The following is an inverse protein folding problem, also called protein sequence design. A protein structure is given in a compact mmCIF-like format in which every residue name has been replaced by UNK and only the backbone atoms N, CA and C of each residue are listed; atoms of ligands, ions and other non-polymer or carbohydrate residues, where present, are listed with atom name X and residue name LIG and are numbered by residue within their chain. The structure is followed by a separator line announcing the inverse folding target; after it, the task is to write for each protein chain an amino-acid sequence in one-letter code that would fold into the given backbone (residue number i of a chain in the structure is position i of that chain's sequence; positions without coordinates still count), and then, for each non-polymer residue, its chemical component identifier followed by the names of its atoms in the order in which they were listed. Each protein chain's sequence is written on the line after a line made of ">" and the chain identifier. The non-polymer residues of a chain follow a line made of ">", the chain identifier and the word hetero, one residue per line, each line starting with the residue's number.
data_IF_404621011668
#
_entry.id   IF_404621011668
#
_cell.length_a   1.000
_cell.length_b   1.000
_cell.length_c   1.000
_cell.angle_alpha   90.00
_cell.angle_beta   90.00
_cell.angle_gamma   90.00
#
_symmetry.space_group_name_H-M   'P 1'
#
loop_
_entity.id
_entity.type
_entity.pdbx_description
1 polymer ?
#
# COMPACT_ATOMS: atom_id res chain seq x y z
N UNK A 1 4.10 14.75 -14.91
CA UNK A 1 5.13 14.38 -13.79
C UNK A 1 4.93 15.75 -13.40
N UNK A 2 4.57 16.30 -11.99
CA UNK A 2 4.65 17.21 -11.21
C UNK A 2 5.58 17.94 -10.23
N UNK A 3 5.91 18.89 -10.14
CA UNK A 3 7.20 19.36 -9.12
C UNK A 3 6.18 20.23 -8.71
N UNK A 4 6.38 20.28 -7.48
CA UNK A 4 6.02 21.00 -6.09
C UNK A 4 7.57 21.85 -6.06
N UNK A 5 7.77 23.35 -6.05
CA UNK A 5 9.22 23.70 -5.77
C UNK A 5 9.21 24.20 -4.33
N UNK A 6 9.70 23.67 -3.25
CA UNK A 6 9.85 24.50 -2.31
C UNK A 6 11.63 24.34 -1.95
N UNK A 7 12.34 25.31 -1.48
CA UNK A 7 13.82 25.43 -1.17
C UNK A 7 14.61 24.65 -1.66
N UNK A 8 14.53 24.95 -3.46
CA UNK A 8 15.23 24.20 -4.76
C UNK A 8 15.71 22.72 -4.24
N UNK A 9 15.16 21.90 -4.12
CA UNK A 9 14.94 20.85 -4.06
C UNK A 9 13.69 20.02 -5.34
N UNK A 10 14.45 19.27 -5.76
CA UNK A 10 13.12 18.65 -6.33
C UNK A 10 12.87 17.68 -5.57
N UNK A 11 11.21 17.41 -5.55
CA UNK A 11 10.03 16.70 -4.66
C UNK A 11 9.65 16.00 -6.16
N UNK A 12 9.78 14.72 -5.27
CA UNK A 12 9.02 13.43 -6.61
C UNK A 12 8.13 12.89 -6.06
N UNK A 13 6.12 13.25 -6.22
CA UNK A 13 5.63 12.33 -5.14
C UNK A 13 4.76 11.54 -6.60
N UNK A 14 5.84 9.83 -6.88
CA UNK A 14 5.14 9.34 -7.88
C UNK A 14 3.72 8.97 -8.04
N UNK A 15 2.81 8.73 -6.73
CA UNK A 15 1.52 8.77 -6.95
C UNK A 15 0.38 10.01 -7.30
N UNK A 16 0.84 11.19 -7.12
CA UNK A 16 0.78 12.66 -7.03
C UNK A 16 -0.48 12.90 -8.65
N UNK A 17 -1.79 13.07 -8.18
CA UNK A 17 -2.25 13.34 -9.67
C UNK A 17 -2.74 12.48 -10.45
N UNK A 18 -2.28 11.31 -9.51
CA UNK A 18 -2.82 9.97 -10.55
C UNK A 18 -4.98 9.31 -10.17
N UNK A 19 -5.02 9.13 -11.20
CA UNK A 19 -6.83 8.43 -11.08
C UNK A 19 -6.58 7.66 -9.92
N UNK A 20 -7.83 7.55 -9.12
CA UNK A 20 -7.53 6.77 -8.09
C UNK A 20 -7.68 4.97 -8.62
N UNK A 21 -8.74 4.74 -9.64
CA UNK A 21 -8.46 3.74 -9.95
C UNK A 21 -7.03 3.03 -10.60
N UNK A 22 -6.18 3.42 -11.33
CA UNK A 22 -5.03 3.43 -11.78
C UNK A 22 -4.10 3.01 -10.59
N UNK A 23 -4.34 3.75 -9.31
CA UNK A 23 -3.42 3.74 -8.26
C UNK A 23 -3.82 1.96 -7.51
N UNK A 24 -4.95 1.59 -6.88
CA UNK A 24 -5.85 0.84 -6.93
C UNK A 24 -5.27 -0.61 -8.27
N UNK A 25 -5.37 -0.20 -9.22
CA UNK A 25 -4.88 -1.45 -10.25
C UNK A 25 -3.40 -1.74 -10.05
N UNK A 26 -2.78 -0.73 -9.51
CA UNK A 26 -0.89 -0.34 -9.86
C UNK A 26 -0.85 -1.66 -8.56
N UNK A 27 -1.70 -1.01 -7.17
CA UNK A 27 -1.22 -1.61 -5.92
C UNK A 27 -1.29 -3.23 -6.23
N UNK A 28 -2.50 -3.87 -6.90
CA UNK A 28 -2.58 -5.16 -6.92
C UNK A 28 -1.44 -5.63 -8.20
N UNK A 29 -1.43 -5.01 -9.40
CA UNK A 29 0.13 -5.79 -9.54
C UNK A 29 1.21 -6.00 -9.25
N UNK A 30 1.25 -4.68 -8.51
CA UNK A 30 2.89 -4.93 -7.42
C UNK A 30 2.28 -5.55 -6.72
N UNK A 31 1.62 -6.39 -5.45
CA UNK A 31 1.19 -7.05 -4.65
C UNK A 31 1.82 -8.38 -5.38
N UNK A 32 0.99 -9.01 -6.19
CA UNK A 32 1.34 -10.15 -7.42
C UNK A 32 2.83 -9.73 -7.56
N UNK A 33 3.53 -8.82 -8.27
CA UNK A 33 4.40 -9.30 -8.90
C UNK A 33 5.82 -9.19 -8.09
N UNK A 34 5.38 -8.36 -6.68
CA UNK A 34 6.66 -8.53 -5.59
C UNK A 34 6.29 -9.83 -4.39
N UNK A 35 5.22 -10.53 -4.93
CA UNK A 35 4.80 -11.94 -3.60
C UNK A 35 4.87 -11.16 -2.45
N UNK A 36 3.92 -10.41 -2.22
CA UNK A 36 3.49 -9.64 -1.05
C UNK A 36 1.95 -9.46 -0.45
N UNK A 37 1.85 -9.71 0.69
CA UNK A 37 0.53 -9.35 1.68
C UNK A 37 0.22 -8.32 2.15
N UNK A 38 -0.55 -7.33 2.25
CA UNK A 38 -0.72 -6.33 3.04
C UNK A 38 -2.19 -6.87 3.68
N UNK A 39 -1.98 -5.98 5.02
CA UNK A 39 -2.80 -6.50 6.21
C UNK A 39 -3.08 -5.21 6.75
N UNK A 40 -4.35 -4.63 7.30
CA UNK A 40 -4.35 -3.09 8.36
C UNK A 40 -3.49 -3.70 9.43
N UNK A 41 -2.95 -2.55 9.84
CA UNK A 41 -2.02 -2.66 11.11
C UNK A 41 -2.79 -1.77 12.64
N UNK A 42 -3.46 -0.96 11.91
CA UNK A 42 -4.38 -0.46 13.16
C UNK A 42 -5.96 -1.09 12.83
N UNK A 43 -7.17 -0.50 14.15
CA UNK A 43 -8.24 -1.03 13.52
C UNK A 43 -8.91 0.24 12.67
N UNK A 44 -9.49 -0.41 11.86
CA UNK A 44 -10.55 0.82 10.61
C UNK A 44 -11.91 0.87 11.31
N UNK A 45 -12.45 1.93 11.81
CA UNK A 45 -14.13 2.09 12.04
C UNK A 45 -14.52 2.19 10.89
N UNK A 46 -15.83 1.51 11.02
CA UNK A 46 -16.92 1.64 9.73
C UNK A 46 -18.21 2.26 10.53
N UNK A 47 -19.47 2.76 9.65
CA UNK A 47 -20.58 2.73 10.60
C UNK A 47 -21.00 2.12 11.53
N UNK A 48 -20.88 0.61 10.90
CA UNK A 48 -21.75 -0.46 11.48
C UNK A 48 -20.56 -1.64 12.21
N UNK A 49 -19.59 -1.29 12.11
CA UNK A 49 -18.29 -2.52 12.06
C UNK A 49 -17.00 -1.62 12.69
N UNK A 50 -16.01 -2.44 13.82
CA UNK A 50 -14.27 -2.16 13.44
C UNK A 50 -13.90 -2.87 12.86
N UNK A 51 -13.13 -2.80 11.45
CA UNK A 51 -12.24 -3.96 11.18
C UNK A 51 -11.17 -4.14 12.01
N UNK A 52 -10.59 -5.58 12.88
CA UNK A 52 -9.26 -5.48 13.29
C UNK A 52 -8.45 -5.21 12.35
N UNK A 53 -6.94 -5.30 13.71
CA UNK A 53 -5.92 -5.13 12.79
C UNK A 53 -5.49 -6.79 12.30
N UNK A 54 -4.54 -6.44 11.22
CA UNK A 54 -4.22 -8.28 10.55
C UNK A 54 -5.37 -8.66 9.18
N UNK A 55 -6.42 -7.88 9.59
CA UNK A 55 -7.57 -7.58 8.14
C UNK A 55 -6.71 -7.61 6.71
N UNK A 56 -6.98 -8.82 6.08
CA UNK A 56 -6.26 -8.49 4.48
C UNK A 56 -6.85 -7.44 4.04
N UNK A 57 -5.84 -6.65 3.29
CA UNK A 57 -6.34 -5.57 2.20
C UNK A 57 -6.40 -6.53 0.91
N UNK A 58 -7.65 -6.50 0.27
CA UNK A 58 -7.96 -6.75 -0.70
C UNK A 58 -8.95 -6.35 -1.23
N UNK A 59 -9.06 -6.57 -2.77
CA UNK A 59 -10.68 -5.70 -3.30
C UNK A 59 -11.53 -5.70 -2.54
N UNK A 60 -11.97 -6.88 -2.24
CA UNK A 60 -13.21 -7.10 -0.94
C UNK A 60 -12.81 -6.06 0.24
N UNK A 61 -12.42 -5.90 0.51
CA UNK A 61 -12.15 -5.30 1.46
C UNK A 61 -11.84 -3.81 1.22
N UNK A 62 -11.50 -3.30 -0.23
CA UNK A 62 -11.79 -1.86 -1.02
C UNK A 62 -13.43 -1.38 -1.25
N UNK A 63 -13.82 -2.71 -1.76
CA UNK A 63 -15.19 -2.79 -2.21
C UNK A 63 -16.12 -2.16 -0.80
N UNK A 64 -15.39 -2.87 0.29
CA UNK A 64 -16.51 -2.44 1.74
C UNK A 64 -16.27 -1.11 2.18
N UNK A 65 -15.12 -0.77 1.96
CA UNK A 65 -14.54 0.67 2.68
C UNK A 65 -15.34 1.72 1.66
N UNK A 66 -15.26 1.41 0.36
CA UNK A 66 -16.65 2.30 -0.38
C UNK A 66 -17.44 2.32 0.12
N UNK A 67 -18.45 0.94 -0.12
CA UNK A 67 -19.83 1.10 0.19
C UNK A 67 -20.05 2.02 1.50
N UNK A 68 -18.87 1.71 2.34
CA UNK A 68 -18.97 2.35 4.01
C UNK A 68 -18.86 3.95 4.61
N UNK A 69 -18.16 4.79 2.61
CA UNK A 69 -17.99 5.76 2.62
C UNK A 69 -16.71 6.44 3.18
N UNK A 70 -16.01 5.31 3.75
CA UNK A 70 -14.47 5.47 3.83
C UNK A 70 -13.43 5.65 2.76
N UNK A 71 -12.17 6.46 2.42
CA UNK A 71 -11.63 6.34 1.59
C UNK A 71 -10.54 4.64 1.31
N UNK A 72 -10.85 4.51 0.47
CA UNK A 72 -10.42 3.05 -0.33
C UNK A 72 -8.93 2.86 -0.49
N UNK A 73 -8.11 3.76 0.27
CA UNK A 73 -6.76 3.83 0.40
C UNK A 73 -6.61 4.70 1.42
N UNK A 74 -7.42 4.68 2.38
CA UNK A 74 -6.98 5.41 3.81
C UNK A 74 -6.18 6.70 3.84
N UNK A 75 -6.58 7.36 2.83
CA UNK A 75 -5.26 8.76 2.92
C UNK A 75 -5.99 10.01 3.74
N UNK A 76 -7.12 9.97 4.40
CA UNK A 76 -7.53 10.63 4.87
C UNK A 76 -6.81 10.42 7.28
N UNK A 77 -6.36 8.64 7.07
CA UNK A 77 -5.62 8.15 8.61
C UNK A 77 -6.88 7.71 8.64
N UNK A 78 -8.04 7.32 8.15
CA UNK A 78 -8.64 5.85 8.66
C UNK A 78 -8.36 4.75 9.30
N UNK A 79 -7.09 4.23 8.55
CA UNK A 79 -6.04 3.65 9.16
C UNK A 79 -4.68 3.61 8.65
N UNK A 80 -4.35 2.07 9.02
CA UNK A 80 -2.44 2.33 8.61
C UNK A 80 -3.16 0.56 7.92
N UNK A 81 -1.62 0.40 6.80
CA UNK A 81 -1.98 -0.83 6.08
C UNK A 81 0.06 -1.15 6.62
N UNK A 82 0.00 -2.54 6.35
CA UNK A 82 1.25 -3.21 7.12
C UNK A 82 1.42 -4.22 5.59
N UNK A 83 2.75 -4.14 4.80
CA UNK A 83 3.22 -5.19 3.77
C UNK A 83 3.80 -6.10 4.39
N UNK A 84 3.79 -7.39 4.01
CA UNK A 84 4.37 -8.54 4.60
C UNK A 84 4.82 -9.13 3.41
N UNK A 85 6.43 -10.13 3.39
CA UNK A 85 6.48 -10.94 2.28
C UNK A 85 5.47 -12.14 2.55
N UNK A 86 4.74 -12.61 1.32
CA UNK A 86 4.83 -13.92 1.58
C UNK A 86 5.96 -14.83 1.89
N UNK A 87 5.45 -15.69 2.13
CA UNK A 87 5.88 -17.08 2.96
C UNK A 87 7.05 -17.74 1.83
N UNK A 88 6.75 -17.66 0.60
CA UNK A 88 7.79 -18.28 -0.42
C UNK A 88 8.20 -17.05 -0.77
N UNK A 89 8.90 -16.28 -0.35
CA UNK A 89 9.89 -15.20 -0.55
C UNK A 89 11.14 -16.01 0.53
N UNK A 90 11.17 -16.52 1.15
CA UNK A 90 11.67 -16.74 1.92
C UNK A 90 13.25 -18.22 1.56
N UNK A 91 12.68 -18.43 0.44
CA UNK A 91 13.51 -19.91 -0.02
C UNK A 91 14.61 -18.68 -1.39
N UNK A 92 14.35 -17.61 -1.71
CA UNK A 92 15.47 -16.63 -2.61
C UNK A 92 16.34 -16.62 -1.53
N UNK A 93 17.33 -16.72 -1.92
CA UNK A 93 18.91 -16.56 -1.41
C UNK A 93 19.05 -15.49 -1.93
N UNK A 94 19.56 -14.20 -0.75
CA UNK A 94 20.09 -12.68 -1.07
C UNK A 94 20.74 -12.73 -1.70
N UNK A 95 20.68 -12.77 -3.03
CA UNK A 95 21.73 -12.35 -4.06
C UNK A 95 22.85 -11.23 -4.05
N UNK A 96 24.15 -12.18 -3.11
CA UNK A 96 25.40 -10.64 -2.97
C UNK A 96 25.54 -9.56 -3.40
N UNK A 97 24.87 -8.83 -3.86
CA UNK A 97 24.77 -7.81 -4.47
C UNK A 97 25.13 -6.58 -3.60
N UNK A 98 25.33 -6.62 -2.09
CA UNK A 98 26.24 -5.66 -1.56
C UNK A 98 27.55 -5.83 -1.04
N UNK A 99 28.48 -7.03 -1.71
CA UNK A 99 29.74 -7.26 -1.28
C UNK A 99 30.42 -6.61 -2.63
N UNK A 100 30.27 -5.20 -3.37
CA UNK A 100 31.05 -4.81 -4.33
C UNK A 100 31.27 -3.12 -3.84
N UNK A 101 31.50 -3.17 -2.65
CA UNK A 101 31.76 -1.96 -1.84
C UNK A 101 32.81 -1.86 -0.41
N UNK A 102 33.93 -2.55 -0.96
CA UNK A 102 35.05 -2.32 0.50
C UNK A 102 35.97 -1.93 -0.48
#
# INVERSE_FOLDING_TARGET
>A
MTFSKSLGRRVFTPLFGRPYQELLELLWKSTSQYDVSIHLSTEVQLPNAVLPIGTTYDKALVERLQRAGVDAMLEFGEGHTLVLPNRNMTKQPVSSQYELLK
#
